data_IF_111744940094
#
_entry.id   IF_111744940094
#
_cell.length_a   1.000
_cell.length_b   1.000
_cell.length_c   1.000
_cell.angle_alpha   90.00
_cell.angle_beta   90.00
_cell.angle_gamma   90.00
#
_symmetry.space_group_name_H-M   'P 1'
#
loop_
_entity.id
_entity.type
_entity.pdbx_description
1 polymer ?
#
# COMPACT_ATOMS: atom_id res chain seq x y z
N UNK A 1 -7.78 16.19 14.56
CA UNK A 1 -9.12 16.94 14.11
C UNK A 1 -9.67 15.52 13.51
N UNK A 2 -10.75 15.38 14.70
CA UNK A 2 -11.41 14.11 14.38
C UNK A 2 -12.84 14.16 13.30
N UNK A 3 -12.47 15.16 12.67
CA UNK A 3 -13.94 15.52 11.75
C UNK A 3 -14.79 16.06 12.59
N UNK A 4 -16.13 16.91 11.96
CA UNK A 4 -17.14 17.69 12.29
C UNK A 4 -17.90 16.93 13.72
N UNK A 5 -18.12 15.60 13.05
CA UNK A 5 -18.57 14.58 14.52
C UNK A 5 -17.88 14.03 15.08
N UNK A 6 -16.42 14.28 15.03
CA UNK A 6 -15.60 13.17 16.23
C UNK A 6 -15.59 12.20 15.61
N UNK A 7 -15.57 12.10 14.53
CA UNK A 7 -15.93 10.52 14.66
C UNK A 7 -14.71 9.83 13.25
N UNK A 8 -13.91 10.85 13.26
CA UNK A 8 -12.75 10.06 11.84
C UNK A 8 -10.92 10.08 12.90
N UNK A 9 -10.65 9.08 12.55
CA UNK A 9 -9.12 8.71 12.90
C UNK A 9 -8.54 9.77 11.63
N UNK A 10 -7.80 9.98 11.94
CA UNK A 10 -7.03 11.01 10.64
C UNK A 10 -5.90 10.31 9.98
N UNK A 11 -6.09 10.08 9.14
CA UNK A 11 -5.13 9.43 8.30
C UNK A 11 -3.88 10.54 7.98
N UNK A 12 -2.29 9.72 8.47
CA UNK A 12 -1.21 10.37 8.21
C UNK A 12 -0.14 9.53 7.20
N UNK A 13 -0.26 10.53 6.31
CA UNK A 13 0.77 10.22 5.34
C UNK A 13 2.10 10.88 5.68
N UNK A 14 3.11 9.74 4.85
CA UNK A 14 4.62 10.53 5.55
C UNK A 14 5.46 10.16 4.32
N UNK A 15 5.97 11.07 2.94
CA UNK A 15 6.53 10.81 2.12
C UNK A 15 8.00 10.72 2.21
N UNK A 16 9.01 10.24 2.31
CA UNK A 16 10.18 9.74 2.33
C UNK A 16 11.01 10.02 0.59
N UNK A 17 12.30 9.75 1.17
CA UNK A 17 12.81 9.50 -0.25
C UNK A 17 13.00 7.90 -0.19
N UNK A 18 12.61 7.34 -1.12
CA UNK A 18 12.71 5.88 -1.80
C UNK A 18 13.36 5.28 -0.65
N UNK A 19 14.75 5.14 -0.57
CA UNK A 19 15.67 4.70 0.39
C UNK A 19 15.89 4.73 1.73
N UNK A 20 15.09 5.65 2.09
CA UNK A 20 15.04 6.16 3.61
C UNK A 20 13.81 5.57 3.95
N UNK A 21 12.92 5.03 3.09
CA UNK A 21 11.40 4.09 3.97
C UNK A 21 12.00 3.10 4.56
N UNK A 22 12.42 2.69 4.44
CA UNK A 22 12.88 1.41 5.37
C UNK A 22 13.36 1.76 6.64
N UNK A 23 14.24 2.95 6.90
CA UNK A 23 14.69 3.45 7.88
C UNK A 23 13.64 4.26 8.64
N UNK A 24 12.87 4.41 8.16
CA UNK A 24 11.86 5.38 8.72
C UNK A 24 10.66 4.53 9.49
N UNK A 25 10.97 3.14 9.02
CA UNK A 25 9.72 2.32 9.29
C UNK A 25 10.67 1.13 10.66
N UNK A 26 12.20 1.15 10.64
CA UNK A 26 12.52 0.68 11.96
C UNK A 26 12.51 1.90 13.10
N UNK A 27 12.43 3.37 12.54
CA UNK A 27 12.52 4.16 13.56
C UNK A 27 10.97 4.78 14.26
N UNK A 28 10.18 3.81 13.77
CA UNK A 28 8.76 3.98 13.82
C UNK A 28 8.97 2.64 15.20
N UNK A 29 9.44 1.64 14.28
CA UNK A 29 9.20 0.68 16.01
C UNK A 29 10.20 1.05 17.02
N UNK A 30 10.72 1.78 16.97
CA UNK A 30 11.58 2.22 17.94
C UNK A 30 11.28 3.58 18.74
N UNK A 31 10.55 4.67 18.24
CA UNK A 31 9.99 5.49 18.65
C UNK A 31 8.30 4.97 19.57
N UNK A 32 7.79 3.74 18.97
CA UNK A 32 6.65 3.45 19.58
C UNK A 32 6.55 2.19 19.95
N UNK A 33 7.30 1.31 20.03
CA UNK A 33 7.60 0.31 20.57
C UNK A 33 7.43 -0.89 19.76
N UNK A 34 8.49 -2.26 19.74
CA UNK A 34 8.63 -2.83 19.28
C UNK A 34 7.78 -3.79 18.75
N UNK A 35 6.72 -4.12 20.43
CA UNK A 35 5.01 -4.97 19.96
C UNK A 35 4.29 -4.36 19.42
N UNK A 36 4.22 -3.29 19.30
CA UNK A 36 2.93 -1.81 19.24
C UNK A 36 3.25 -1.78 17.52
N UNK A 37 4.16 -1.94 16.96
CA UNK A 37 4.31 -1.59 15.53
C UNK A 37 4.05 -3.18 14.35
N UNK A 38 3.63 -2.58 13.31
CA UNK A 38 3.04 -3.87 12.65
C UNK A 38 2.64 -3.16 11.15
N UNK A 39 3.04 -4.05 10.10
CA UNK A 39 3.03 -3.98 9.22
C UNK A 39 1.29 -3.74 8.66
N UNK A 40 0.95 -3.34 7.68
CA UNK A 40 -0.61 -3.15 7.43
C UNK A 40 -0.88 -4.34 6.84
N UNK A 41 -1.62 -5.32 7.32
CA UNK A 41 -2.53 -6.83 6.09
C UNK A 41 -3.23 -6.39 5.25
N UNK A 42 -3.29 -6.80 3.43
CA UNK A 42 -4.22 -6.70 2.87
C UNK A 42 -4.28 -8.62 2.42
N UNK A 43 -5.89 -8.09 2.10
CA UNK A 43 -6.32 -8.88 1.55
C UNK A 43 -6.17 -9.55 -0.17
N UNK A 44 -5.52 -10.03 -0.65
CA UNK A 44 -5.73 -9.82 -2.69
C UNK A 44 -6.70 -10.93 -2.93
N UNK A 45 -7.18 -10.14 -3.60
CA UNK A 45 -8.97 -11.09 -4.21
C UNK A 45 -8.26 -11.38 -5.61
N UNK A 46 -9.69 -12.10 -6.42
CA UNK A 46 -9.33 -12.43 -7.56
C UNK A 46 -10.32 -11.33 -8.49
N UNK A 47 -9.42 -10.51 -9.10
CA UNK A 47 -9.35 -9.22 -9.81
C UNK A 47 -10.59 -9.60 -11.17
N UNK A 48 -11.73 -8.78 -11.51
CA UNK A 48 -12.39 -9.08 -12.81
C UNK A 48 -11.24 -9.81 -14.46
N UNK A 49 -10.47 -8.97 -14.45
CA UNK A 49 -9.32 -9.56 -15.50
C UNK A 49 -8.68 -11.05 -15.33
N UNK A 50 -8.56 -11.19 -13.74
CA UNK A 50 -7.59 -12.51 -13.73
C UNK A 50 -8.62 -13.53 -13.34
N UNK A 51 -10.31 -12.95 -13.19
CA UNK A 51 -11.57 -14.06 -13.20
C UNK A 51 -11.46 -14.94 -14.63
N UNK A 52 -11.43 -13.84 -15.35
CA UNK A 52 -11.47 -14.05 -17.11
C UNK A 52 -10.60 -14.80 -17.52
N UNK A 53 -9.26 -15.05 -17.18
CA UNK A 53 -8.45 -15.78 -17.11
C UNK A 53 -8.39 -17.03 -16.68
N UNK A 54 -8.97 -17.20 -15.64
CA UNK A 54 -9.04 -18.63 -14.95
C UNK A 54 -10.18 -19.24 -15.20
N UNK A 55 -11.08 -18.66 -16.09
CA UNK A 55 -12.22 -19.20 -16.85
C UNK A 55 -12.09 -19.69 -18.09
N UNK A 56 -11.38 -18.52 -18.79
CA UNK A 56 -10.63 -19.52 -20.41
C UNK A 56 -9.49 -20.76 -19.60
N UNK A 57 -8.83 -20.89 -18.97
CA UNK A 57 -7.76 -21.66 -18.57
C UNK A 57 -8.27 -22.79 -18.29
N UNK A 58 -9.62 -22.52 -17.29
CA UNK A 58 -10.76 -23.66 -16.91
C UNK A 58 -11.02 -25.00 -18.26
N UNK A 59 -11.28 -24.07 -19.45
CA UNK A 59 -12.23 -24.57 -20.45
C UNK A 59 -11.03 -25.02 -21.37
N UNK A 60 -10.05 -24.26 -21.57
CA UNK A 60 -8.14 -24.93 -21.84
C UNK A 60 -7.72 -26.38 -21.67
N UNK A 61 -8.31 -26.44 -20.04
CA UNK A 61 -7.58 -27.53 -19.02
C UNK A 61 -9.02 -28.93 -19.82
N UNK A 62 -9.55 -28.76 -20.03
CA UNK A 62 -11.06 -29.51 -20.44
C UNK A 62 -11.30 -29.72 -21.71
N UNK A 63 -10.20 -28.97 -22.52
CA UNK A 63 -9.89 -29.45 -24.45
C UNK A 63 -11.10 -28.91 -25.16
N UNK A 64 -11.73 -27.45 -24.62
CA UNK A 64 -12.62 -26.26 -24.94
C UNK A 64 -11.82 -25.13 -25.16
N UNK A 65 -12.55 -25.05 -26.87
CA UNK A 65 -11.65 -23.87 -27.21
C UNK A 65 -12.19 -22.86 -26.36
N UNK A 66 -11.94 -21.58 -25.56
CA UNK A 66 -12.41 -20.66 -24.99
C UNK A 66 -13.29 -19.90 -25.98
N UNK A 67 -12.84 -19.40 -27.14
CA UNK A 67 -13.14 -19.17 -28.13
C UNK A 67 -14.48 -19.45 -28.90
N UNK A 68 -14.94 -20.65 -28.46
CA UNK A 68 -15.80 -21.14 -29.01
C UNK A 68 -17.34 -21.19 -27.87
N UNK A 69 -16.87 -20.29 -26.49
CA UNK A 69 -18.04 -19.81 -25.20
C UNK A 69 -18.26 -18.62 -25.77
N UNK A 70 -19.48 -18.65 -25.74
CA UNK A 70 -20.29 -17.40 -25.83
C UNK A 70 -19.71 -16.40 -24.47
N UNK A 71 -19.26 -15.15 -25.17
CA UNK A 71 -18.57 -14.14 -24.57
C UNK A 71 -19.39 -13.58 -23.13
N UNK A 72 -20.93 -13.91 -22.98
CA UNK A 72 -22.18 -13.71 -21.53
C UNK A 72 -21.18 -14.70 -20.66
N UNK A 73 -21.14 -15.64 -21.17
CA UNK A 73 -20.85 -17.39 -20.14
C UNK A 73 -19.31 -17.47 -19.19
N UNK A 74 -18.96 -16.59 -20.27
CA UNK A 74 -17.33 -16.07 -19.76
C UNK A 74 -17.83 -15.14 -18.80
N UNK A 75 -17.96 -14.49 -19.28
CA UNK A 75 -18.06 -13.63 -18.10
C UNK A 75 -18.92 -13.94 -17.08
N UNK A 76 -20.34 -14.44 -17.04
CA UNK A 76 -21.17 -14.82 -15.88
C UNK A 76 -20.34 -15.79 -15.03
N UNK A 77 -19.42 -17.07 -15.46
CA UNK A 77 -18.50 -18.00 -14.49
C UNK A 77 -17.51 -16.95 -13.90
N UNK A 78 -17.11 -15.52 -14.37
CA UNK A 78 -15.62 -14.56 -13.94
C UNK A 78 -16.31 -13.80 -12.72
N UNK A 79 -17.86 -13.98 -12.84
CA UNK A 79 -18.43 -13.03 -11.73
C UNK A 79 -18.50 -13.79 -10.58
N UNK A 80 -19.01 -15.29 -11.05
CA UNK A 80 -18.51 -15.91 -9.89
C UNK A 80 -17.60 -16.22 -9.35
N UNK A 81 -16.17 -15.93 -9.79
CA UNK A 81 -14.69 -15.98 -9.45
C UNK A 81 -14.31 -14.53 -8.64
N UNK A 82 -15.07 -13.82 -9.12
CA UNK A 82 -14.66 -12.67 -8.35
C UNK A 82 -14.95 -11.89 -6.75
N UNK A 83 -14.06 -11.19 -6.38
CA UNK A 83 -13.31 -11.17 -5.00
C UNK A 83 -13.14 -12.36 -3.90
N UNK A 84 -12.85 -13.68 -4.90
CA UNK A 84 -12.89 -14.84 -3.98
C UNK A 84 -11.11 -14.33 -3.30
N UNK A 85 -11.03 -14.40 -1.97
CA UNK A 85 -9.67 -14.85 -1.70
C UNK A 85 -8.50 -15.06 -1.70
N UNK A 86 -7.81 -14.82 -2.73
CA UNK A 86 -6.35 -15.24 -3.04
C UNK A 86 -5.42 -15.76 -2.28
N UNK A 87 -5.18 -14.72 -1.77
CA UNK A 87 -3.63 -14.32 -0.97
C UNK A 87 -3.65 -13.64 0.15
N UNK A 88 -3.20 -13.26 0.99
CA UNK A 88 -3.09 -12.40 1.71
C UNK A 88 -1.04 -11.76 1.27
N UNK A 89 -1.19 -10.18 1.48
CA UNK A 89 -0.02 -9.49 1.74
C UNK A 89 0.10 -8.46 2.49
N UNK A 90 0.96 -7.17 2.54
CA UNK A 90 0.82 -6.23 3.16
C UNK A 90 1.41 -4.73 2.07
N UNK A 91 0.70 -4.19 2.99
CA UNK A 91 0.96 -2.86 2.52
C UNK A 91 2.26 -2.57 2.71
N UNK A 92 2.71 -1.66 1.31
CA UNK A 92 3.93 -1.37 1.35
C UNK A 92 4.44 -0.09 2.20
N UNK A 93 3.52 0.62 2.67
CA UNK A 93 3.97 1.74 3.48
C UNK A 93 3.12 1.59 4.92
N UNK A 94 1.76 0.83 4.63
CA UNK A 94 1.09 1.13 5.98
C UNK A 94 2.14 0.30 7.00
N UNK A 95 1.84 0.85 7.99
CA UNK A 95 2.10 0.52 9.34
C UNK A 95 0.83 0.79 10.42
N UNK A 96 0.91 -0.18 10.90
CA UNK A 96 -0.21 -0.15 12.37
C UNK A 96 0.31 0.19 13.50
N UNK A 97 -0.23 1.07 14.52
CA UNK A 97 0.32 1.65 15.75
C UNK A 97 -0.77 1.07 16.58
N UNK A 98 -0.51 -0.05 17.65
CA UNK A 98 -1.69 -0.47 18.76
C UNK A 98 -1.07 0.89 19.86
N UNK A 99 -2.01 1.10 20.84
CA UNK A 99 -1.64 1.87 22.00
C UNK A 99 -1.20 0.83 22.60
N UNK A 100 -0.02 1.50 23.71
CA UNK A 100 0.95 0.50 24.57
C UNK A 100 0.41 -0.22 26.11
N UNK A 101 -0.92 0.24 26.34
CA UNK A 101 -1.99 -0.38 26.94
C UNK A 101 -3.05 -1.56 26.49
N UNK A 102 -2.84 -1.78 25.60
CA UNK A 102 -3.76 -2.76 24.74
C UNK A 102 -2.74 -3.93 23.93
N UNK A 103 -3.41 -4.73 23.90
CA UNK A 103 -2.79 -5.93 22.88
C UNK A 103 -3.22 -5.68 21.09
N UNK A 104 -2.17 -6.52 20.80
CA UNK A 104 -2.59 -6.02 18.58
C UNK A 104 -3.83 -7.17 18.82
N UNK A 105 -3.74 -8.62 19.48
CA UNK A 105 -5.22 -9.51 19.96
C UNK A 105 -6.38 -8.54 19.88
N UNK A 106 -6.24 -7.63 20.78
CA UNK A 106 -7.45 -6.99 20.93
C UNK A 106 -8.22 -6.85 19.59
N UNK A 107 -7.33 -6.42 18.35
CA UNK A 107 -8.08 -6.17 17.44
C UNK A 107 -7.89 -7.13 16.36
N UNK A 108 -6.71 -7.32 15.81
CA UNK A 108 -6.55 -8.80 15.34
C UNK A 108 -5.63 -9.92 14.94
N UNK A 109 -5.11 -11.16 14.78
CA UNK A 109 -4.67 -11.91 14.73
C UNK A 109 -3.79 -11.38 13.78
N UNK A 110 -2.05 -11.59 13.64
CA UNK A 110 -0.54 -11.46 13.62
C UNK A 110 -0.03 -12.53 12.71
N UNK A 111 0.43 -11.99 11.70
CA UNK A 111 0.91 -13.13 10.48
C UNK A 111 2.69 -12.65 10.36
N UNK A 112 3.62 -13.59 9.45
CA UNK A 112 4.49 -13.17 8.98
C UNK A 112 4.00 -13.09 7.80
N UNK A 113 5.27 -11.93 6.87
CA UNK A 113 4.97 -11.99 5.26
C UNK A 113 4.74 -12.85 4.26
N UNK A 114 4.23 -13.57 3.87
CA UNK A 114 4.27 -14.47 2.25
C UNK A 114 4.65 -15.89 3.22
N UNK A 115 4.57 -16.32 4.39
CA UNK A 115 5.17 -16.96 5.11
C UNK A 115 6.65 -17.25 5.66
N UNK A 116 7.17 -15.97 5.77
CA UNK A 116 8.57 -15.70 5.67
C UNK A 116 8.83 -15.42 7.22
N UNK A 117 8.99 -16.84 8.43
CA UNK A 117 9.24 -16.81 9.71
C UNK A 117 10.26 -16.24 9.89
N UNK A 118 10.95 -15.93 9.20
CA UNK A 118 12.53 -15.31 9.98
C UNK A 118 12.39 -13.21 9.88
N UNK A 119 11.36 -13.13 8.93
CA UNK A 119 10.61 -11.55 9.02
C UNK A 119 11.14 -10.73 9.97
N UNK A 120 11.91 -9.78 10.02
CA UNK A 120 11.81 -8.82 10.75
C UNK A 120 10.38 -8.06 11.25
N UNK A 121 9.96 -7.87 10.09
CA UNK A 121 8.13 -7.02 11.04
C UNK A 121 6.65 -8.62 10.49
N UNK A 122 6.27 -7.98 11.12
CA UNK A 122 4.78 -8.70 11.93
C UNK A 122 3.79 -7.84 10.90
N UNK A 123 2.65 -8.98 10.06
CA UNK A 123 1.89 -7.99 9.54
C UNK A 123 0.34 -8.16 10.19
N UNK A 124 -0.21 -7.43 10.09
CA UNK A 124 -2.06 -7.68 10.80
C UNK A 124 -2.15 -8.51 10.08
N UNK A 125 -3.06 -9.41 10.32
CA UNK A 125 -3.59 -10.59 9.28
C UNK A 125 -5.01 -10.15 8.88
N UNK A 126 -5.53 -9.15 9.49
CA UNK A 126 -7.10 -8.69 8.69
C UNK A 126 -6.77 -7.59 7.90
N UNK A 127 -7.19 -7.60 6.73
CA UNK A 127 -7.20 -6.34 6.01
C UNK A 127 -7.23 -5.11 6.84
N UNK A 128 -6.20 -3.93 6.57
CA UNK A 128 -6.97 -2.66 6.91
C UNK A 128 -7.55 -2.19 6.75
N UNK A 129 -8.77 -2.77 5.72
CA UNK A 129 -9.56 -1.81 5.75
C UNK A 129 -11.13 -1.91 6.84
N UNK A 130 -10.85 -3.08 6.92
CA UNK A 130 -11.55 -3.70 7.78
C UNK A 130 -11.39 -3.50 9.48
N UNK A 131 -10.41 -2.75 10.05
CA UNK A 131 -9.86 -2.66 11.53
C UNK A 131 -9.80 -0.79 11.54
N UNK A 132 -9.48 -0.32 10.40
CA UNK A 132 -9.14 1.49 10.33
C UNK A 132 -9.71 2.00 11.37
N UNK A 133 -10.77 1.80 11.53
CA UNK A 133 -11.48 2.53 12.57
C UNK A 133 -11.33 2.17 13.63
N UNK A 134 -10.98 1.30 13.90
CA UNK A 134 -10.08 1.23 15.33
C UNK A 134 -8.46 1.28 15.72
N UNK A 135 -7.90 1.34 14.68
CA UNK A 135 -6.54 1.15 15.47
C UNK A 135 -5.88 2.74 14.08
N UNK A 136 -4.58 3.49 14.94
CA UNK A 136 -4.18 4.16 13.58
C UNK A 136 -2.88 3.82 13.03
N UNK A 137 -3.31 4.08 11.42
CA UNK A 137 -2.25 3.96 10.80
C UNK A 137 -1.59 5.07 10.02
N UNK A 138 -0.57 4.80 9.97
CA UNK A 138 0.68 5.75 9.13
C UNK A 138 1.22 5.06 7.90
N UNK A 139 0.93 6.07 6.92
CA UNK A 139 1.74 5.73 5.48
C UNK A 139 2.73 6.09 5.36
N UNK A 140 4.05 5.47 5.79
CA UNK A 140 5.57 5.95 5.42
C UNK A 140 5.59 5.34 3.98
N UNK A 141 5.69 6.38 2.93
CA UNK A 141 5.86 6.18 1.84
C UNK A 141 6.97 6.71 1.22
N UNK A 142 7.59 5.56 0.26
CA UNK A 142 9.13 6.27 -0.56
C UNK A 142 8.87 6.55 -1.34
N UNK A 143 9.07 7.83 -1.80
CA UNK A 143 8.89 8.41 -3.31
C UNK A 143 10.03 8.72 -4.11
N UNK A 144 9.83 8.63 -5.39
CA UNK A 144 11.05 9.57 -5.98
C UNK A 144 11.41 10.74 -5.93
N UNK A 145 10.38 11.76 -6.36
CA UNK A 145 10.60 12.86 -5.86
C UNK A 145 11.29 13.47 -4.59
N UNK A 146 10.99 12.97 -3.86
CA UNK A 146 11.70 13.44 -2.45
C UNK A 146 13.72 12.92 -2.53
N UNK A 147 13.59 11.97 -3.05
CA UNK A 147 14.88 11.10 -3.68
C UNK A 147 15.41 11.82 -4.40
N UNK A 148 15.04 12.05 -5.68
CA UNK A 148 15.51 13.05 -6.37
C UNK A 148 15.99 14.93 -5.88
N UNK A 149 15.00 15.42 -5.03
CA UNK A 149 15.68 16.86 -4.69
C UNK A 149 16.67 16.54 -3.69
N UNK A 150 16.36 15.23 -2.42
CA UNK A 150 17.56 15.29 -2.03
C UNK A 150 18.97 15.02 -2.67
N UNK A 151 19.42 14.19 -3.94
CA UNK A 151 20.08 14.13 -4.87
C UNK A 151 20.88 15.08 -5.21
N UNK A 152 20.01 16.10 -5.44
CA UNK A 152 20.10 17.67 -5.77
C UNK A 152 20.64 18.35 -5.28
N UNK A 153 20.36 18.23 -3.99
CA UNK A 153 20.82 18.77 -2.56
C UNK A 153 22.02 18.71 -2.46
N UNK A 154 22.44 17.24 -2.43
CA UNK A 154 23.91 16.30 -1.72
C UNK A 154 24.94 16.99 -3.28
N UNK A 155 24.55 16.72 -4.52
CA UNK A 155 25.47 17.16 -5.63
C UNK A 155 25.61 18.90 -5.63
N UNK A 156 24.77 20.01 -5.24
CA UNK A 156 24.50 21.14 -5.48
C UNK A 156 24.98 21.87 -4.19
N UNK A 157 24.56 21.63 -3.22
CA UNK A 157 24.60 22.40 -1.55
C UNK A 157 23.48 23.38 -1.96
N UNK A 158 22.53 23.47 -2.67
CA UNK A 158 21.59 24.29 -2.27
C UNK A 158 20.55 23.36 -1.94
N UNK A 159 19.86 23.93 -0.73
CA UNK A 159 18.37 23.77 0.23
C UNK A 159 17.32 23.69 -1.25
N UNK A 160 16.51 23.06 -1.13
CA UNK A 160 15.26 22.67 -2.04
C UNK A 160 14.17 23.81 -1.56
N UNK A 161 14.69 24.48 -0.34
CA UNK A 161 13.25 25.57 -0.44
C UNK A 161 13.81 26.50 -0.57
N UNK A 162 15.31 26.98 -1.26
CA UNK A 162 15.88 27.89 -2.12
C UNK A 162 15.43 27.89 -3.44
N UNK A 163 15.08 26.89 -3.84
CA UNK A 163 14.97 26.95 -5.42
C UNK A 163 13.80 28.09 -5.78
N UNK A 164 13.37 29.09 -6.69
CA UNK A 164 13.04 29.54 -7.16
C UNK A 164 11.95 28.67 -8.05
N UNK A 165 10.52 29.20 -7.76
CA UNK A 165 9.16 28.26 -8.23
C UNK A 165 8.79 29.25 -8.94
N UNK A 166 9.12 30.39 -9.39
CA UNK A 166 8.37 31.26 -9.91
C UNK A 166 9.54 31.65 -11.13
N UNK A 167 10.73 30.94 -11.46
CA UNK A 167 11.46 31.36 -12.55
C UNK A 167 10.92 31.13 -14.29
N UNK A 168 11.30 32.51 -14.75
CA UNK A 168 10.12 32.53 -15.98
C UNK A 168 10.65 31.48 -17.04
N UNK A 169 12.19 31.30 -17.12
CA UNK A 169 13.09 30.49 -18.46
C UNK A 169 12.24 29.08 -17.75
N UNK A 170 12.47 28.17 -16.43
CA UNK A 170 11.92 27.19 -16.71
C UNK A 170 10.74 27.35 -16.52
N UNK A 171 9.53 28.00 -16.25
CA UNK A 171 8.34 28.11 -16.60
C UNK A 171 7.78 28.24 -18.61
N UNK A 172 8.87 28.35 -18.62
CA UNK A 172 8.24 28.63 -20.05
C UNK A 172 8.84 27.34 -20.73
N UNK A 173 9.64 26.49 -20.41
CA UNK A 173 9.26 25.06 -20.61
C UNK A 173 8.18 24.28 -20.76
N UNK A 174 7.11 24.58 -19.85
CA UNK A 174 6.23 24.08 -19.84
C UNK A 174 4.85 24.79 -20.39
N UNK A 175 5.03 25.77 -20.81
CA UNK A 175 4.02 27.16 -21.28
C UNK A 175 4.45 27.10 -22.74
N UNK A 176 5.45 27.22 -23.36
CA UNK A 176 5.52 27.20 -24.57
C UNK A 176 5.70 25.78 -25.84
N UNK A 177 4.95 26.09 -27.17
CA UNK A 177 4.17 25.44 -28.19
C UNK A 177 5.88 25.40 -28.99
N UNK A 178 6.73 25.31 -28.50
CA UNK A 178 8.40 25.29 -29.71
C UNK A 178 8.84 24.23 -29.08
#
# INVERSE_FOLDING_TARGET
>A
FLGFKADKVPDIDLNFPSDYQAKAHELTKDLLGQDNVFKAGTIETVAEKTAIGYVKGYFEAKHIDPDSIRKAEIERLAIGCQNVKRTTGQHPGGIIVIPNNMSVYDFTPIQYPANETEASWKTTHFDFHAIHDNVLKLDLLGHVDPYALRMMTDITGIDVHDIPLNDPQVLSLFSSNK
#
